data_IF_983868799668
#
_entry.id   IF_983868799668
#
_cell.length_a   1.000
_cell.length_b   1.000
_cell.length_c   1.000
_cell.angle_alpha   90.00
_cell.angle_beta   90.00
_cell.angle_gamma   90.00
#
_symmetry.space_group_name_H-M   'P 1'
#
loop_
_entity.id
_entity.type
_entity.pdbx_description
1 polymer ?
#
# COMPACT_ATOMS: atom_id res chain seq x y z
N UNK A 1 22.11 18.20 15.72
CA UNK A 1 22.39 16.69 14.57
C UNK A 1 21.48 16.79 13.92
N UNK A 2 21.15 16.96 12.31
CA UNK A 2 20.24 16.59 11.92
C UNK A 2 20.19 15.24 11.34
N UNK A 3 18.77 14.53 11.68
CA UNK A 3 18.41 13.07 11.08
C UNK A 3 18.56 12.73 10.08
N UNK A 4 19.02 11.60 9.83
CA UNK A 4 19.33 11.29 8.05
C UNK A 4 17.90 10.82 7.57
N UNK A 5 17.81 11.95 6.22
CA UNK A 5 16.50 11.64 5.72
C UNK A 5 16.51 10.45 4.92
N UNK A 6 15.94 9.47 5.24
CA UNK A 6 15.88 7.98 4.72
C UNK A 6 15.86 8.52 3.18
N UNK A 7 16.69 8.20 1.91
CA UNK A 7 16.64 8.64 0.53
C UNK A 7 15.33 7.52 0.16
N UNK A 8 13.89 8.16 0.06
CA UNK A 8 13.23 7.66 -0.50
C UNK A 8 13.28 7.68 -1.74
N UNK A 9 13.47 5.99 -2.41
CA UNK A 9 13.44 5.95 -3.47
C UNK A 9 12.31 6.24 -4.63
N UNK A 10 12.83 7.10 -5.49
CA UNK A 10 11.80 7.78 -6.55
C UNK A 10 11.12 6.57 -7.45
N UNK A 11 9.59 6.25 -6.71
CA UNK A 11 8.74 5.52 -7.19
C UNK A 11 8.47 5.72 -8.85
N UNK A 12 8.99 4.48 -9.65
CA UNK A 12 8.34 4.59 -11.09
C UNK A 12 6.83 4.14 -11.28
N UNK A 13 6.35 4.69 -11.94
CA UNK A 13 4.88 4.76 -11.71
C UNK A 13 4.94 3.98 -13.36
N UNK A 14 5.52 4.12 -14.26
CA UNK A 14 4.95 2.99 -15.91
C UNK A 14 5.29 2.02 -15.05
N UNK A 15 6.38 1.02 -13.99
CA UNK A 15 5.94 -0.10 -13.57
C UNK A 15 5.16 -0.09 -12.76
N UNK A 16 4.53 0.80 -11.99
CA UNK A 16 3.11 0.59 -11.11
C UNK A 16 2.08 0.56 -11.91
N UNK A 17 2.08 0.81 -13.23
CA UNK A 17 0.54 0.72 -14.18
C UNK A 17 0.62 -0.17 -14.53
N UNK A 18 1.66 -1.33 -14.69
CA UNK A 18 1.64 -2.25 -15.40
C UNK A 18 0.78 -3.81 -14.72
N UNK A 19 0.57 -3.39 -13.70
CA UNK A 19 -0.49 -4.27 -13.00
C UNK A 19 -1.58 -3.64 -12.16
N UNK A 20 -2.28 -2.17 -13.34
CA UNK A 20 -3.27 -1.63 -12.98
C UNK A 20 -4.56 -1.65 -12.28
N UNK A 21 -5.04 -2.78 -12.83
CA UNK A 21 -6.42 -3.79 -12.61
C UNK A 21 -6.04 -4.14 -11.03
N UNK A 22 -5.02 -5.06 -10.73
CA UNK A 22 -5.36 -6.16 -9.58
C UNK A 22 -5.04 -5.25 -8.45
N UNK A 23 -4.28 -3.99 -8.81
CA UNK A 23 -4.05 -2.51 -8.03
C UNK A 23 -4.96 -2.15 -7.13
N UNK A 24 -5.63 -1.88 -8.42
CA UNK A 24 -6.81 -1.20 -8.31
C UNK A 24 -8.33 -1.99 -7.54
N UNK A 25 -8.21 -3.59 -7.91
CA UNK A 25 -9.32 -3.77 -7.37
C UNK A 25 -9.49 -3.90 -6.05
N UNK A 26 -8.20 -3.74 -5.16
CA UNK A 26 -8.87 -3.54 -3.44
C UNK A 26 -9.26 -2.72 -2.99
N UNK A 27 -8.69 -1.31 -3.98
CA UNK A 27 -9.42 -0.33 -3.93
C UNK A 27 -10.95 -0.02 -4.34
N UNK A 28 -11.47 -1.06 -5.27
CA UNK A 28 -12.98 -0.95 -5.62
C UNK A 28 -13.77 -1.52 -4.49
N UNK A 29 -12.82 -2.76 -4.28
CA UNK A 29 -13.83 -3.66 -3.22
C UNK A 29 -13.63 -2.97 -1.02
N UNK A 30 -12.66 -2.43 -1.10
CA UNK A 30 -12.78 -1.01 -0.19
C UNK A 30 -13.40 -0.37 -0.03
N UNK A 31 -14.15 0.42 -1.32
CA UNK A 31 -15.23 1.82 -1.64
C UNK A 31 -16.29 0.86 -1.56
N UNK A 32 -16.04 -0.51 -1.66
CA UNK A 32 -18.14 -0.92 -2.10
C UNK A 32 -18.54 -1.18 -0.44
N UNK A 33 -17.73 -1.06 0.51
CA UNK A 33 -17.83 -1.19 1.97
C UNK A 33 -18.63 0.06 2.37
N UNK A 34 -17.77 1.02 2.14
CA UNK A 34 -17.81 2.87 2.49
C UNK A 34 -19.66 2.88 2.64
N UNK A 35 -20.25 3.31 4.04
CA UNK A 35 -21.29 3.36 4.04
C UNK A 35 -21.56 4.73 4.15
N UNK A 36 -21.00 5.51 3.01
CA UNK A 36 -22.22 6.90 2.43
C UNK A 36 -22.59 6.31 1.64
N UNK A 37 -23.83 7.11 1.33
CA UNK A 37 -24.37 7.39 -0.14
C UNK A 37 -24.02 8.70 -0.93
N UNK A 38 -23.63 9.87 -0.01
CA UNK A 38 -22.90 10.59 0.08
C UNK A 38 -21.66 11.71 0.74
N UNK A 39 -20.76 12.44 -0.40
CA UNK A 39 -19.78 13.26 0.89
C UNK A 39 -19.52 14.46 0.36
N UNK A 40 -19.38 15.30 1.15
CA UNK A 40 -18.73 16.25 0.58
C UNK A 40 -17.20 16.74 0.52
N UNK A 41 -16.60 16.09 1.33
CA UNK A 41 -15.17 16.20 1.59
C UNK A 41 -14.35 14.91 2.25
N UNK A 42 -13.52 14.46 1.00
CA UNK A 42 -12.99 13.10 1.15
C UNK A 42 -11.48 13.36 0.58
N UNK A 43 -11.03 12.58 1.33
CA UNK A 43 -9.20 12.43 1.25
C UNK A 43 -8.88 11.24 0.98
N UNK A 44 -8.12 10.69 0.05
CA UNK A 44 -7.17 9.82 -0.55
C UNK A 44 -5.72 10.04 0.26
N UNK A 45 -5.74 9.25 1.47
CA UNK A 45 -4.40 9.13 1.83
C UNK A 45 -3.13 8.13 1.50
N UNK A 46 -2.22 8.21 0.92
CA UNK A 46 -1.36 7.80 -0.17
C UNK A 46 -1.79 7.70 -1.38
N UNK A 47 -2.49 8.73 -1.74
CA UNK A 47 -3.04 8.36 -3.24
C UNK A 47 -2.27 8.22 -4.71
N UNK A 48 -0.59 7.71 -4.30
CA UNK A 48 -0.04 7.51 -5.65
C UNK A 48 -0.30 8.14 -7.11
N UNK A 49 -0.36 7.72 -7.94
CA UNK A 49 -0.78 8.55 -9.10
C UNK A 49 -2.11 8.69 -9.47
N UNK A 50 -2.90 8.44 -8.55
CA UNK A 50 -4.65 9.19 -8.14
C UNK A 50 -5.53 7.84 -8.72
N UNK A 51 -5.15 6.51 -8.87
CA UNK A 51 -6.06 5.14 -9.09
C UNK A 51 -7.04 5.39 -8.19
N UNK A 52 -6.76 5.59 -6.71
CA UNK A 52 -7.76 5.32 -5.70
C UNK A 52 -8.63 6.30 -5.76
N UNK A 53 -8.03 7.78 -6.25
CA UNK A 53 -8.57 9.39 -6.17
C UNK A 53 -9.39 9.46 -6.98
N UNK A 54 -9.20 8.86 -8.37
CA UNK A 54 -10.49 8.61 -9.58
C UNK A 54 -12.15 7.66 -9.16
N UNK A 55 -11.69 6.43 -8.53
CA UNK A 55 -12.49 5.65 -7.66
C UNK A 55 -13.50 6.95 -6.78
N UNK A 56 -12.83 7.27 -5.86
CA UNK A 56 -13.43 8.49 -4.90
C UNK A 56 -13.84 9.40 -5.92
N UNK A 57 -13.66 9.92 -6.75
CA UNK A 57 -14.31 11.17 -7.47
C UNK A 57 -15.25 10.67 -8.28
N UNK A 58 -15.74 9.70 -8.95
CA UNK A 58 -16.30 9.16 -9.69
C UNK A 58 -18.00 8.31 -8.80
N UNK A 59 -17.11 7.82 -7.51
CA UNK A 59 -18.55 7.71 -6.14
C UNK A 59 -19.20 9.16 -5.96
N UNK A 60 -18.30 10.03 -5.59
CA UNK A 60 -18.72 11.31 -4.57
C UNK A 60 -18.65 12.27 -5.87
N UNK A 61 -18.92 12.10 -6.88
CA UNK A 61 -19.14 13.69 -7.89
C UNK A 61 -19.92 15.08 -7.33
N UNK A 62 -20.16 14.82 -6.41
CA UNK A 62 -20.32 15.98 -5.77
C UNK A 62 -19.74 16.90 -4.65
N UNK A 63 -18.50 15.63 -4.66
CA UNK A 63 -17.54 15.89 -2.90
C UNK A 63 -16.26 16.73 -3.77
N UNK A 64 -15.84 17.55 -2.69
CA UNK A 64 -14.70 17.94 -2.78
C UNK A 64 -13.85 16.80 -2.27
N UNK A 65 -12.56 16.39 -3.67
CA UNK A 65 -11.78 15.40 -3.36
C UNK A 65 -10.73 15.89 -3.42
N UNK A 66 -9.82 15.18 -2.06
CA UNK A 66 -8.14 15.60 -2.12
C UNK A 66 -7.36 14.46 -2.15
N UNK A 67 -5.98 14.10 -2.90
CA UNK A 67 -5.44 13.27 -2.46
C UNK A 67 -4.27 13.72 -2.14
N UNK A 68 -3.38 13.09 -0.61
CA UNK A 68 -2.32 13.03 -0.36
C UNK A 68 -1.08 12.18 -0.32
N UNK A 69 0.28 12.20 -0.66
CA UNK A 69 1.20 11.54 -0.70
C UNK A 69 2.38 11.97 -0.82
N UNK A 70 3.55 11.26 -0.25
CA UNK A 70 4.84 11.80 0.29
C UNK A 70 6.05 12.07 -0.81
N UNK A 71 5.13 11.57 -2.11
CA UNK A 71 6.22 11.39 -3.29
C UNK A 71 5.41 12.75 -4.58
N UNK A 72 6.57 13.50 -4.92
CA UNK A 72 6.54 14.34 -5.26
C UNK A 72 5.86 13.66 -7.05
N UNK A 73 6.44 12.77 -7.19
CA UNK A 73 6.33 12.35 -8.86
C UNK A 73 5.01 11.82 -8.91
N UNK A 74 4.43 10.99 -8.12
CA UNK A 74 2.98 10.59 -7.85
C UNK A 74 2.59 11.30 -8.09
N UNK A 75 2.50 12.56 -7.38
CA UNK A 75 1.48 14.06 -7.00
C UNK A 75 1.63 14.47 -8.33
N UNK A 76 2.84 14.40 -9.32
CA UNK A 76 2.64 15.06 -10.30
C UNK A 76 1.92 14.39 -11.46
N UNK A 77 1.63 12.86 -11.65
CA UNK A 77 0.56 12.32 -12.11
C UNK A 77 -0.39 12.20 -11.67
N UNK A 78 -0.70 11.88 -10.13
CA UNK A 78 -2.00 12.29 -10.05
C UNK A 78 -2.67 13.95 -10.63
N UNK A 79 -2.09 14.81 -10.92
CA UNK A 79 -2.49 16.24 -11.13
C UNK A 79 -2.74 16.23 -12.58
N UNK A 80 -1.94 15.21 -13.41
CA UNK A 80 -2.00 14.99 -14.51
C UNK A 80 -3.64 14.57 -14.95
N UNK A 81 -3.65 13.25 -14.36
CA UNK A 81 -5.00 12.34 -14.25
C UNK A 81 -6.40 12.48 -14.00
N UNK A 82 -6.13 13.61 -13.16
CA UNK A 82 -7.14 14.37 -11.95
C UNK A 82 -7.07 15.58 -11.94
N UNK A 83 -7.21 16.40 -13.18
CA UNK A 83 -6.89 17.95 -13.17
C UNK A 83 -8.18 18.91 -12.11
N UNK A 84 -9.32 18.05 -11.81
CA UNK A 84 -10.41 18.27 -11.32
C UNK A 84 -9.95 18.47 -9.43
N UNK A 85 -9.29 17.62 -9.07
CA UNK A 85 -8.95 17.23 -7.91
C UNK A 85 -7.43 17.92 -7.15
N UNK A 86 -7.62 17.91 -5.89
CA UNK A 86 -6.30 18.71 -5.38
C UNK A 86 -5.58 17.32 -4.97
N UNK A 87 -4.04 18.17 -4.71
CA UNK A 87 -3.21 17.27 -4.36
C UNK A 87 -1.75 17.70 -4.15
N UNK A 88 -1.83 17.32 -2.19
CA UNK A 88 -0.97 17.83 -1.41
C UNK A 88 0.21 16.98 -0.99
N UNK A 89 1.46 17.34 -1.14
CA UNK A 89 2.46 16.81 -0.87
C UNK A 89 2.40 17.10 0.84
N UNK A 90 2.64 15.59 1.72
CA UNK A 90 2.34 15.43 3.00
C UNK A 90 2.68 14.01 3.02
N UNK A 91 3.69 13.74 4.47
CA UNK A 91 4.05 12.66 5.36
C UNK A 91 2.39 11.93 6.41
N UNK A 92 2.07 11.06 6.07
CA UNK A 92 1.08 10.86 7.03
C UNK A 92 0.82 10.37 7.93
N UNK A 93 2.80 9.87 8.31
CA UNK A 93 2.89 10.06 9.65
C UNK A 93 2.19 10.98 10.80
N UNK A 94 2.66 12.58 10.04
CA UNK A 94 2.64 13.42 11.39
C UNK A 94 1.17 13.89 10.60
N UNK A 95 0.81 13.82 9.25
CA UNK A 95 -0.46 14.93 8.91
C UNK A 95 -2.10 14.72 9.44
N UNK A 96 -2.64 15.44 9.43
CA UNK A 96 -4.16 15.28 10.15
C UNK A 96 -4.75 16.55 9.04
N UNK A 97 -6.26 16.27 8.99
CA UNK A 97 -7.38 16.70 7.95
C UNK A 97 -7.34 17.97 8.16
N UNK A 98 -7.31 19.20 7.40
CA UNK A 98 -7.05 20.95 7.46
C UNK A 98 -8.72 21.51 7.68
N UNK A 99 -9.79 19.79 7.91
CA UNK A 99 -11.25 20.63 7.74
C UNK A 99 -12.03 18.91 8.44
N UNK A 100 -13.16 18.82 9.08
CA UNK A 100 -14.16 17.68 9.07
C UNK A 100 -14.06 16.78 7.94
N UNK A 101 -13.93 15.96 7.79
CA UNK A 101 -13.83 14.66 6.80
C UNK A 101 -15.09 14.25 6.30
N UNK A 102 -15.78 13.88 5.87
CA UNK A 102 -16.72 12.54 5.49
C UNK A 102 -15.72 11.65 5.83
N UNK A 103 -14.91 11.09 4.48
CA UNK A 103 -14.16 10.04 4.38
C UNK A 103 -12.58 10.24 4.36
N UNK A 104 -12.43 9.69 5.40
CA UNK A 104 -10.79 9.22 4.91
C UNK A 104 -10.41 7.84 4.39
N UNK A 105 -9.66 7.59 3.17
CA UNK A 105 -9.56 6.40 2.33
C UNK A 105 -7.81 6.40 2.24
N UNK A 106 -8.10 5.47 2.47
CA UNK A 106 -6.18 5.06 2.27
C UNK A 106 -6.02 2.83 1.89
N UNK A 107 -5.64 2.88 0.54
CA UNK A 107 -5.41 1.93 -0.37
C UNK A 107 -3.84 1.81 -0.15
N UNK A 108 -3.44 0.89 0.45
CA UNK A 108 -2.10 0.38 0.17
C UNK A 108 -0.73 1.05 0.73
N UNK A 109 -1.18 2.13 1.77
CA UNK A 109 -0.41 3.03 2.07
C UNK A 109 0.04 3.06 3.45
N UNK A 110 -1.01 1.96 4.37
CA UNK A 110 0.07 2.05 5.72
C UNK A 110 0.75 1.09 6.37
N UNK A 111 1.16 -0.03 5.73
CA UNK A 111 1.84 -0.64 5.81
C UNK A 111 3.39 -0.22 5.76
N UNK A 112 3.00 1.04 4.70
CA UNK A 112 4.49 1.67 5.08
C UNK A 112 5.12 2.76 5.58
N UNK A 113 4.05 3.22 6.43
CA UNK A 113 3.75 3.84 7.82
C UNK A 113 4.45 3.87 9.01
N UNK A 114 5.44 4.41 9.74
CA UNK A 114 5.90 3.68 10.96
C UNK A 114 4.82 3.91 12.19
N UNK A 115 4.30 3.35 12.83
CA UNK A 115 3.30 2.70 14.11
C UNK A 115 2.40 3.26 13.22
N UNK A 116 2.01 3.23 12.21
CA UNK A 116 0.35 3.21 11.54
C UNK A 116 -0.80 2.85 12.50
N UNK A 117 -0.65 1.76 13.37
CA UNK A 117 -1.81 1.92 14.01
C UNK A 117 -2.09 2.91 15.26
N UNK A 118 -1.23 3.37 15.50
CA UNK A 118 -1.18 4.98 16.25
C UNK A 118 -1.65 5.84 15.57
N UNK A 119 -1.31 6.17 14.43
CA UNK A 119 -1.70 6.73 13.16
C UNK A 119 -2.96 6.57 12.53
N UNK A 120 -3.43 5.52 12.63
CA UNK A 120 -5.34 4.73 12.62
C UNK A 120 -6.11 5.74 13.56
N UNK A 121 -5.53 5.44 15.08
CA UNK A 121 -5.97 5.62 16.07
C UNK A 121 -6.90 7.58 15.76
N UNK A 122 -5.51 8.26 15.50
CA UNK A 122 -5.53 9.81 15.96
C UNK A 122 -6.60 10.08 14.24
N UNK A 123 -6.17 9.38 13.68
CA UNK A 123 -7.26 9.49 12.37
C UNK A 123 -8.32 9.87 12.59
N UNK A 124 -8.87 8.66 12.80
CA UNK A 124 -10.45 8.38 13.20
C UNK A 124 -11.27 9.22 14.27
N UNK A 125 -10.21 9.55 15.31
CA UNK A 125 -10.06 10.68 16.36
C UNK A 125 -10.26 11.88 15.54
N UNK A 126 -9.66 12.33 14.33
CA UNK A 126 -10.24 13.63 13.86
C UNK A 126 -11.52 13.36 13.07
N UNK A 127 -12.04 12.75 12.75
CA UNK A 127 -13.00 12.57 12.09
C UNK A 127 -14.30 13.19 12.70
N UNK A 128 -15.23 13.38 12.23
CA UNK A 128 -16.48 13.80 12.73
C UNK A 128 -17.52 13.07 13.19
N UNK A 129 -18.09 12.89 13.60
CA UNK A 129 -19.35 11.75 14.17
C UNK A 129 -20.14 11.59 12.81
N UNK A 130 -20.38 10.26 12.45
CA UNK A 130 -20.68 9.55 11.28
C UNK A 130 -19.39 9.61 10.20
N UNK A 131 -18.45 10.33 10.52
CA UNK A 131 -17.21 10.06 9.54
C UNK A 131 -16.51 9.08 9.73
N UNK A 132 -16.03 8.35 7.68
CA UNK A 132 -15.60 7.19 7.66
C UNK A 132 -13.99 7.23 7.95
N UNK A 133 -13.09 6.24 8.27
CA UNK A 133 -11.72 5.54 7.93
C UNK A 133 -12.37 4.67 7.38
N UNK A 134 -11.50 4.28 5.97
CA UNK A 134 -11.60 3.29 5.37
C UNK A 134 -10.34 2.63 4.89
N UNK A 135 -9.48 1.46 5.41
CA UNK A 135 -8.52 1.47 4.84
C UNK A 135 -8.09 0.15 4.57
N UNK A 136 -6.89 -0.32 3.68
CA UNK A 136 -6.53 -1.94 2.78
C UNK A 136 -5.46 -1.64 2.83
N UNK A 137 -5.13 -2.84 3.38
CA UNK A 137 -3.60 -2.78 3.77
C UNK A 137 -3.00 -4.61 2.99
N UNK A 138 -2.02 -4.70 2.20
CA UNK A 138 -1.22 -5.60 1.92
C UNK A 138 -0.33 -6.50 3.12
N UNK A 139 -1.40 -8.05 3.58
CA UNK A 139 -0.78 -8.81 4.94
C UNK A 139 -0.15 -10.43 4.24
N UNK A 140 0.61 -9.71 3.85
CA UNK A 140 1.28 -10.93 3.16
C UNK A 140 2.61 -11.02 3.37
N UNK A 141 3.38 -10.31 4.27
CA UNK A 141 4.93 -10.55 4.21
C UNK A 141 5.29 -12.43 4.73
N UNK A 142 4.43 -12.82 5.42
CA UNK A 142 4.46 -14.41 5.70
C UNK A 142 4.01 -15.13 4.44
N UNK A 143 3.71 -14.62 3.20
CA UNK A 143 3.54 -15.24 1.78
C UNK A 143 4.75 -15.77 0.98
N UNK A 144 4.92 -17.08 0.59
CA UNK A 144 5.91 -17.78 -0.06
C UNK A 144 6.77 -16.38 -0.63
N UNK A 145 6.33 -15.45 -1.37
CA UNK A 145 6.96 -14.40 -2.34
C UNK A 145 7.80 -13.42 -1.44
N UNK A 146 7.11 -12.96 -0.27
CA UNK A 146 7.98 -12.19 0.95
C UNK A 146 8.73 -12.85 1.40
N UNK A 147 8.98 -14.09 1.72
CA UNK A 147 9.22 -14.93 2.72
C UNK A 147 10.68 -15.16 2.20
N UNK A 148 10.53 -15.60 0.59
CA UNK A 148 11.78 -15.83 -0.31
C UNK A 148 13.11 -14.30 -0.37
N UNK A 149 12.11 -13.19 -0.40
CA UNK A 149 12.84 -12.31 -0.28
C UNK A 149 13.79 -12.12 0.78
N UNK A 150 13.06 -12.18 1.84
CA UNK A 150 13.68 -11.93 2.85
C UNK A 150 14.83 -13.17 3.25
N UNK A 151 14.73 -13.93 2.72
CA UNK A 151 15.15 -15.30 2.78
C UNK A 151 16.66 -14.76 1.61
N UNK A 152 16.77 -14.72 0.53
CA UNK A 152 17.54 -13.77 -0.48
C UNK A 152 18.58 -13.18 0.48
N UNK A 153 17.62 -12.03 0.98
CA UNK A 153 18.41 -10.61 1.55
C UNK A 153 19.46 -11.61 2.75
N UNK A 154 19.17 -12.41 3.59
CA UNK A 154 19.90 -12.69 4.67
C UNK A 154 20.66 -13.77 4.39
N UNK A 155 20.83 -14.30 3.06
CA UNK A 155 21.84 -15.37 2.74
C UNK A 155 23.24 -14.96 1.41
N UNK A 156 22.68 -13.99 1.09
CA UNK A 156 23.66 -13.23 -0.05
C UNK A 156 25.07 -12.89 -0.06
N UNK A 157 25.83 -12.74 -0.81
CA UNK A 157 26.92 -11.55 -0.34
C UNK A 157 26.73 -10.22 0.21
N UNK A 158 25.26 -9.75 0.32
CA UNK A 158 24.90 -8.88 0.99
C UNK A 158 23.74 -8.93 2.01
N UNK A 159 24.37 -9.96 2.38
CA UNK A 159 23.62 -10.29 3.53
C UNK A 159 24.85 -9.36 4.96
N UNK A 160 24.21 -9.25 5.98
CA UNK A 160 24.70 -8.00 6.84
C UNK A 160 24.78 -6.50 6.32
N UNK A 161 24.28 -6.20 5.39
CA UNK A 161 23.91 -4.72 5.09
C UNK A 161 22.56 -4.43 5.69
N UNK A 162 22.92 -2.92 6.44
CA UNK A 162 21.69 -2.59 7.65
C UNK A 162 20.90 -2.08 6.68
N UNK A 163 21.03 -1.49 5.65
CA UNK A 163 20.12 -0.74 4.84
C UNK A 163 19.16 -1.68 4.20
N UNK A 164 19.44 -3.23 4.20
CA UNK A 164 18.11 -4.07 3.74
C UNK A 164 17.18 -5.03 4.91
N UNK A 165 18.14 -4.65 6.27
CA UNK A 165 17.21 -4.81 7.22
C UNK A 165 16.51 -3.64 7.53
N UNK A 166 16.72 -2.67 7.33
CA UNK A 166 15.77 -1.01 7.24
C UNK A 166 14.56 -1.15 6.36
N UNK A 167 14.87 -1.86 5.01
CA UNK A 167 13.85 -2.31 3.92
C UNK A 167 12.51 -2.74 4.01
N UNK A 168 13.25 -3.95 5.37
CA UNK A 168 12.25 -5.00 5.41
C UNK A 168 10.87 -4.64 6.41
N UNK A 169 9.73 -4.65 5.50
CA UNK A 169 8.36 -3.78 6.30
C UNK A 169 7.62 -5.03 7.50
N UNK A 170 7.33 -4.92 8.53
CA UNK A 170 7.26 -4.90 9.53
C UNK A 170 5.72 -5.99 9.22
N UNK A 171 5.14 -7.02 10.15
CA UNK A 171 4.06 -7.89 9.77
C UNK A 171 3.06 -7.07 10.35
N UNK A 172 1.67 -6.58 9.96
CA UNK A 172 0.85 -6.28 9.87
C UNK A 172 -0.05 -6.83 11.17
N UNK A 173 -0.36 -5.77 12.31
CA UNK A 173 -0.96 -6.11 13.88
C UNK A 173 -2.36 -7.02 13.37
N UNK A 174 -2.68 -7.97 14.52
CA UNK A 174 -3.70 -8.59 14.45
C UNK A 174 -5.24 -7.72 13.90
N UNK A 175 -6.17 -8.60 13.78
CA UNK A 175 -7.79 -7.69 13.50
C UNK A 175 -7.92 -7.67 14.69
N UNK A 176 -7.47 -8.39 15.85
CA UNK A 176 -7.99 -7.92 17.11
C UNK A 176 -7.28 -7.01 17.86
N UNK A 177 -5.70 -6.74 17.80
CA UNK A 177 -5.13 -5.68 17.85
C UNK A 177 -5.80 -4.32 17.15
N UNK A 178 -6.21 -4.10 15.95
CA UNK A 178 -6.50 -3.11 15.34
C UNK A 178 -8.15 -3.19 16.27
N UNK A 179 -9.14 -3.92 16.34
CA UNK A 179 -10.40 -3.96 16.89
C UNK A 179 -10.88 -3.37 18.53
N UNK A 180 -9.58 -3.87 19.33
CA UNK A 180 -9.15 -3.10 20.54
C UNK A 180 -8.98 -1.49 20.48
N UNK A 181 -8.04 -1.28 19.53
CA UNK A 181 -7.73 -0.10 19.69
C UNK A 181 -8.74 1.16 18.90
N UNK A 182 -9.26 0.91 18.41
CA UNK A 182 -9.99 1.48 17.56
C UNK A 182 -11.70 1.35 17.55
N UNK A 183 -11.80 0.34 18.61
CA UNK A 183 -13.75 0.10 18.26
C UNK A 183 -14.01 1.38 19.46
N UNK A 184 -12.96 1.78 21.23
CA UNK A 184 -13.57 2.50 21.79
C UNK A 184 -14.01 3.95 20.89
N UNK A 185 -13.42 4.17 19.90
CA UNK A 185 -13.72 5.68 19.12
C UNK A 185 -14.32 5.54 17.83
N UNK A 186 -15.48 4.26 17.76
CA UNK A 186 -16.36 4.30 16.66
C UNK A 186 -17.69 3.31 17.09
N UNK A 187 -18.39 4.18 16.90
CA UNK A 187 -19.73 3.61 16.40
C UNK A 187 -19.67 2.09 16.44
N UNK A 188 -19.70 1.79 14.88
CA UNK A 188 -19.48 0.90 13.94
C UNK A 188 -17.83 0.70 13.60
N UNK A 189 -17.20 -0.62 13.30
CA UNK A 189 -16.14 -1.06 13.06
C UNK A 189 -16.17 -2.90 12.19
N UNK A 190 -15.62 -2.55 10.86
CA UNK A 190 -16.19 -3.82 10.23
C UNK A 190 -14.03 -4.27 9.41
N UNK A 191 -13.98 -5.14 10.02
CA UNK A 191 -12.40 -5.89 9.68
C UNK A 191 -12.75 -7.10 9.14
N UNK A 192 -12.03 -7.83 7.85
CA UNK A 192 -11.74 -8.43 7.20
C UNK A 192 -10.94 -8.68 6.33
N UNK A 193 -10.23 -9.97 5.90
CA UNK A 193 -9.56 -10.37 5.02
C UNK A 193 -9.99 -10.70 3.62
N UNK A 194 -8.93 -10.35 2.58
CA UNK A 194 -9.17 -10.76 1.60
C UNK A 194 -8.44 -11.61 1.12
N UNK A 195 -8.40 -12.56 -0.28
CA UNK A 195 -7.61 -13.13 -0.89
C UNK A 195 -7.09 -13.18 -2.13
N UNK A 196 -6.38 -12.33 -2.75
CA UNK A 196 -6.72 -12.58 -4.44
C UNK A 196 -5.37 -13.35 -4.60
N UNK A 197 -5.54 -14.05 -5.65
CA UNK A 197 -4.95 -15.02 -6.66
C UNK A 197 -4.54 -14.49 -7.77
N UNK A 198 -3.73 -13.55 -8.23
CA UNK A 198 -3.49 -12.90 -8.93
C UNK A 198 -2.73 -14.00 -9.85
N UNK A 199 -2.65 -13.72 -11.69
CA UNK A 199 -2.47 -14.89 -12.36
C UNK A 199 -1.43 -14.09 -13.03
N UNK A 200 -0.22 -14.22 -12.89
CA UNK A 200 1.55 -13.95 -13.40
C UNK A 200 1.85 -14.83 -14.83
N UNK A 201 2.47 -13.85 -15.34
CA UNK A 201 3.22 -14.51 -16.50
C UNK A 201 4.17 -15.38 -16.15
N UNK A 202 3.63 -16.35 -15.54
CA UNK A 202 5.13 -17.47 -14.71
C UNK A 202 6.17 -16.87 -13.64
N UNK A 203 6.88 -17.49 -13.46
CA UNK A 203 8.00 -17.18 -11.64
C UNK A 203 8.37 -15.67 -12.17
N UNK A 204 8.89 -14.82 -13.34
CA UNK A 204 9.17 -13.69 -13.90
C UNK A 204 7.90 -12.94 -13.28
N UNK A 205 6.93 -13.14 -14.04
CA UNK A 205 5.86 -12.35 -13.67
C UNK A 205 5.85 -11.84 -12.22
N UNK A 206 6.04 -12.75 -11.11
CA UNK A 206 6.24 -12.48 -9.62
C UNK A 206 6.78 -11.59 -9.45
N UNK A 207 8.55 -11.70 -9.83
CA UNK A 207 9.41 -10.65 -9.89
C UNK A 207 9.22 -9.42 -10.20
N UNK A 208 8.30 -9.15 -11.46
CA UNK A 208 7.98 -8.26 -11.84
C UNK A 208 6.92 -7.34 -11.13
N UNK A 209 5.66 -8.27 -10.71
CA UNK A 209 5.14 -7.19 -9.37
C UNK A 209 5.54 -6.55 -8.01
N UNK A 210 6.70 -7.50 -7.65
CA UNK A 210 7.31 -7.00 -6.57
C UNK A 210 8.30 -6.03 -6.77
N UNK A 211 8.88 -5.99 -8.27
CA UNK A 211 9.60 -4.89 -8.92
C UNK A 211 8.85 -3.15 -8.43
N UNK A 212 7.90 -3.59 -8.95
CA UNK A 212 6.92 -2.19 -8.47
C UNK A 212 6.75 -1.73 -6.97
N UNK A 213 7.40 -2.30 -6.14
CA UNK A 213 6.92 -2.58 -4.40
C UNK A 213 7.81 -2.80 -3.88
N UNK A 214 7.85 -4.06 -3.05
CA UNK A 214 8.61 -4.54 -1.76
C UNK A 214 9.99 -4.86 -2.21
N UNK A 215 10.58 -5.20 -3.60
CA UNK A 215 11.83 -5.14 -3.86
C UNK A 215 12.18 -4.02 -3.93
N UNK A 216 11.85 -2.81 -4.11
CA UNK A 216 12.76 -1.41 -4.58
C UNK A 216 13.39 -0.93 -3.23
N UNK A 217 12.83 -1.09 -2.17
CA UNK A 217 14.08 -0.44 -0.97
C UNK A 217 15.02 -1.87 -0.87
N UNK A 218 14.88 -2.78 -1.35
CA UNK A 218 16.42 -3.68 -1.28
C UNK A 218 17.24 -3.14 -2.60
N UNK A 219 16.68 -3.14 -3.51
CA UNK A 219 17.44 -2.56 -5.06
C UNK A 219 17.92 -1.49 -4.64
N UNK A 220 17.65 -0.60 -3.63
CA UNK A 220 17.85 0.92 -3.75
C UNK A 220 19.05 0.89 -2.72
N UNK A 221 19.18 -0.19 -1.73
CA UNK A 221 20.07 -0.07 -0.51
C UNK A 221 21.92 -1.25 -1.72
N UNK A 222 21.62 -1.46 -2.45
CA UNK A 222 22.29 -2.10 -3.38
C UNK A 222 23.00 -1.39 -4.69
N UNK A 223 24.18 -1.64 -5.20
CA UNK A 223 25.04 -1.70 -6.42
C UNK A 223 23.87 -2.18 -7.23
N UNK A 224 24.21 -1.52 -8.48
CA UNK A 224 23.63 -2.71 -9.85
C UNK A 224 24.08 -3.79 -9.84
N UNK A 225 25.42 -3.89 -9.79
CA UNK A 225 25.67 -5.38 -10.23
C UNK A 225 24.93 -6.42 -8.87
N UNK A 226 25.51 -5.76 -7.68
CA UNK A 226 24.91 -7.08 -6.15
C UNK A 226 23.29 -6.92 -6.91
N UNK A 227 22.41 -5.96 -7.42
CA UNK A 227 21.18 -5.95 -7.59
C UNK A 227 20.76 -6.82 -8.82
N UNK A 228 21.36 -6.83 -9.59
CA UNK A 228 21.42 -7.89 -10.51
C UNK A 228 21.36 -9.32 -10.35
N UNK A 229 22.08 -9.70 -9.27
CA UNK A 229 22.47 -11.00 -8.45
C UNK A 229 21.16 -11.27 -7.50
N UNK A 230 20.85 -10.08 -6.92
CA UNK A 230 20.12 -10.34 -5.94
C UNK A 230 18.36 -10.79 -6.68
N UNK A 231 18.23 -10.23 -7.58
CA UNK A 231 17.35 -10.44 -8.27
C UNK A 231 17.20 -11.91 -9.10
N UNK A 232 18.04 -12.43 -9.49
CA UNK A 232 18.64 -13.88 -10.16
C UNK A 232 18.54 -14.21 -9.26
N UNK A 233 18.81 -14.40 -7.90
CA UNK A 233 18.88 -15.20 -7.04
C UNK A 233 17.40 -15.78 -6.18
N UNK A 234 16.53 -14.46 -6.43
CA UNK A 234 15.37 -14.11 -6.37
C UNK A 234 14.30 -15.15 -6.70
N UNK A 235 14.81 -14.75 -8.00
CA UNK A 235 13.91 -15.63 -9.27
C UNK A 235 14.19 -16.86 -9.30
N UNK A 236 15.14 -17.39 -9.30
CA UNK A 236 15.62 -18.86 -9.11
C UNK A 236 14.52 -19.22 -7.52
N UNK A 237 14.57 -18.71 -6.39
CA UNK A 237 13.55 -19.22 -5.09
C UNK A 237 11.91 -18.99 -5.76
N UNK A 238 12.00 -18.08 -6.50
CA UNK A 238 10.47 -17.86 -6.59
C UNK A 238 10.04 -19.16 -7.69
N UNK A 239 11.37 -19.52 -8.90
CA UNK A 239 10.91 -20.17 -9.76
C UNK A 239 10.44 -22.13 -9.37
N UNK A 240 11.58 -22.06 -8.12
CA UNK A 240 10.86 -23.54 -7.53
C UNK A 240 9.86 -23.31 -6.58
N UNK A 241 9.58 -22.57 -6.13
CA UNK A 241 8.01 -22.03 -5.09
C UNK A 241 7.41 -22.40 -6.05
N UNK A 242 6.64 -21.48 -7.10
CA UNK A 242 5.78 -21.50 -7.80
C UNK A 242 5.17 -22.16 -9.14
N UNK A 243 5.38 -23.50 -9.13
CA UNK A 243 5.27 -24.08 -10.21
C UNK A 243 4.50 -23.45 -11.05
N UNK A 244 4.28 -23.88 -12.74
CA UNK A 244 3.72 -23.52 -13.51
C UNK A 244 2.51 -24.10 -13.47
N UNK A 245 1.31 -23.64 -13.70
CA UNK A 245 0.13 -24.23 -14.28
C UNK A 245 0.36 -24.68 -15.57
N UNK A 246 -0.79 -25.58 -16.18
CA UNK A 246 -0.99 -25.82 -17.66
C UNK A 246 -0.79 -25.11 -18.63
N UNK A 247 -1.58 -24.03 -18.74
CA UNK A 247 -1.17 -22.69 -19.08
C UNK A 247 0.46 -21.89 -19.39
N UNK A 248 0.89 -22.44 -18.38
CA UNK A 248 2.19 -21.59 -17.94
C UNK A 248 2.50 -20.78 -17.22
N UNK A 249 1.11 -20.06 -16.44
CA UNK A 249 0.87 -19.05 -15.60
C UNK A 249 1.78 -19.66 -14.44
N UNK A 250 1.72 -18.69 -13.46
CA UNK A 250 1.63 -19.13 -11.62
C UNK A 250 0.94 -18.23 -10.91
N UNK A 251 0.25 -18.70 -10.26
CA UNK A 251 -0.87 -17.97 -9.01
C UNK A 251 -0.16 -17.60 -7.94
N UNK A 252 0.09 -15.83 -8.10
CA UNK A 252 0.71 -15.26 -6.78
C UNK A 252 -0.60 -15.03 -5.52
N UNK A 253 -0.58 -15.67 -4.59
CA UNK A 253 -1.05 -15.59 -3.61
C UNK A 253 -1.16 -14.26 -2.91
N UNK A 254 -2.10 -13.51 -2.83
CA UNK A 254 -1.66 -12.20 -2.22
C UNK A 254 -3.09 -11.62 -1.26
N UNK A 255 -2.74 -11.67 -0.10
CA UNK A 255 -3.87 -11.79 1.34
C UNK A 255 -3.82 -10.17 1.67
N UNK A 256 -4.90 -9.59 1.80
CA UNK A 256 -5.12 -8.17 2.15
C UNK A 256 -5.93 -7.89 3.26
N UNK A 257 -5.85 -7.36 4.33
CA UNK A 257 -6.23 -6.70 5.21
C UNK A 257 -7.11 -5.57 5.34
N UNK A 258 -8.47 -5.60 5.62
CA UNK A 258 -9.40 -4.56 5.14
C UNK A 258 -10.16 -4.08 6.37
N UNK A 259 -9.98 -2.97 6.61
CA UNK A 259 -11.06 -1.90 7.92
C UNK A 259 -11.73 -1.31 7.39
N UNK A 260 -12.85 -0.67 7.82
CA UNK A 260 -13.84 0.31 7.93
C UNK A 260 -14.27 0.35 9.36
N UNK A 261 -14.08 1.80 9.26
CA UNK A 261 -14.40 2.00 11.12
C UNK A 261 -15.20 3.56 10.86
N UNK A 262 -16.55 3.83 11.59
CA UNK A 262 -17.88 4.73 11.71
C UNK A 262 -17.25 5.60 12.72
N UNK A 263 -17.27 6.36 13.14
CA UNK A 263 -17.10 7.32 14.17
C UNK A 263 -18.26 7.57 14.68
#
# INVERSE_FOLDING_TARGET
>A
MPSPTACMAEWNASQYLRFEDERTRPSRDLLAQVPLARARFVVDLGCGPGNSTELLAERFPDAEVCGLDSSPEMLRQARARLPRCTFTLADLATWTPPAPADLLFGNAVFQWVPDHPNVLRRLLEALPQGGVLAVQMPDNVREPALALMLEVASSGPWAGNAALDEAMRADLESPGSYYDLLKPLCARIDIWHITYNHVMDGPQGVVEWFKGSALRPFLSALDAGMGDEFLAAYLARITQHYPRRFDGKVLLKFPRLFIVAVR
#
